data_IF_752621659796
#
_entry.id   IF_752621659796
#
_cell.length_a   1.000
_cell.length_b   1.000
_cell.length_c   1.000
_cell.angle_alpha   90.00
_cell.angle_beta   90.00
_cell.angle_gamma   90.00
#
_symmetry.space_group_name_H-M   'P 1'
#
loop_
_entity.id
_entity.type
_entity.pdbx_description
1 polymer ?
#
# COMPACT_ATOMS: atom_id res chain seq x y z
N UNK A 1 14.47 -4.89 -11.38
CA UNK A 1 14.05 -6.35 -11.43
C UNK A 1 12.52 -6.51 -11.23
N UNK A 2 12.31 -6.89 -10.04
CA UNK A 2 10.87 -6.87 -9.29
C UNK A 2 9.57 -6.12 -10.30
N UNK A 3 9.99 -5.04 -10.60
CA UNK A 3 8.38 -4.50 -11.09
C UNK A 3 8.66 -4.20 -12.82
N UNK A 4 10.13 -4.74 -12.79
CA UNK A 4 10.17 -4.98 -14.61
C UNK A 4 9.52 -6.33 -14.83
N UNK A 5 9.59 -7.44 -14.23
CA UNK A 5 8.87 -8.88 -14.09
C UNK A 5 7.38 -8.28 -14.22
N UNK A 6 7.10 -7.58 -13.26
CA UNK A 6 5.50 -7.18 -13.08
C UNK A 6 5.00 -6.79 -14.42
N UNK A 7 5.46 -5.96 -14.73
CA UNK A 7 5.43 -4.60 -16.17
C UNK A 7 5.86 -5.03 -17.29
N UNK A 8 6.70 -6.36 -17.47
CA UNK A 8 7.49 -6.89 -18.65
C UNK A 8 7.93 -6.05 -19.40
N UNK A 9 8.40 -4.84 -19.04
CA UNK A 9 9.40 -3.55 -19.35
C UNK A 9 10.44 -3.35 -18.15
N UNK A 10 11.56 -2.89 -19.13
CA UNK A 10 12.52 -2.16 -17.97
C UNK A 10 12.31 -0.78 -17.86
N UNK A 11 11.41 -0.26 -19.11
CA UNK A 11 11.19 1.05 -19.35
C UNK A 11 9.94 1.55 -18.21
N UNK A 12 10.89 2.23 -17.16
CA UNK A 12 9.53 1.85 -15.94
C UNK A 12 9.95 3.65 -15.22
N UNK A 13 9.43 4.69 -14.48
CA UNK A 13 9.44 5.58 -13.65
C UNK A 13 9.17 5.47 -12.65
N UNK A 14 9.58 5.88 -11.79
CA UNK A 14 9.66 5.49 -10.17
C UNK A 14 9.26 6.18 -9.20
N UNK A 15 8.19 6.47 -8.23
CA UNK A 15 7.96 7.47 -7.40
C UNK A 15 9.03 7.47 -6.88
N UNK A 16 8.70 8.92 -6.28
CA UNK A 16 9.91 9.52 -5.16
C UNK A 16 8.85 9.60 -3.51
N UNK A 17 9.35 8.29 -3.09
CA UNK A 17 8.13 7.57 -1.99
C UNK A 17 9.07 8.25 -0.17
N UNK A 18 8.40 7.84 0.48
CA UNK A 18 8.43 8.31 1.88
C UNK A 18 9.42 6.96 2.43
N UNK A 19 9.76 7.01 3.73
CA UNK A 19 10.46 5.88 4.67
C UNK A 19 9.32 5.74 5.66
N UNK A 20 9.09 4.29 6.48
CA UNK A 20 8.15 4.71 7.08
C UNK A 20 9.41 3.78 8.95
N UNK A 21 9.21 4.70 9.18
CA UNK A 21 10.15 3.84 10.80
C UNK A 21 9.37 3.49 11.78
N UNK A 22 9.10 2.59 12.12
CA UNK A 22 8.31 2.89 13.95
C UNK A 22 9.17 1.75 15.24
N UNK A 23 9.11 2.23 16.26
CA UNK A 23 9.97 1.10 17.14
C UNK A 23 9.37 0.15 17.54
N UNK A 24 9.43 -0.60 18.17
CA UNK A 24 8.70 -1.68 19.07
C UNK A 24 8.06 -1.14 20.06
N UNK A 25 6.81 -1.65 20.00
CA UNK A 25 5.88 -0.84 21.94
C UNK A 25 6.22 -1.34 23.04
N UNK A 26 7.28 -2.09 22.54
CA UNK A 26 8.20 -2.88 24.44
C UNK A 26 9.37 -1.72 24.55
N UNK A 27 9.05 -0.62 23.74
CA UNK A 27 9.97 0.52 24.08
C UNK A 27 9.24 1.48 25.45
N UNK A 28 7.88 1.37 25.40
CA UNK A 28 7.20 2.40 25.44
C UNK A 28 6.62 3.24 24.63
N UNK A 29 5.33 3.65 25.21
CA UNK A 29 5.09 5.02 23.77
C UNK A 29 4.20 4.57 22.79
N UNK A 30 4.15 3.20 22.36
CA UNK A 30 3.73 2.77 21.17
C UNK A 30 2.36 1.51 21.81
N UNK A 31 1.59 1.36 21.26
CA UNK A 31 0.42 0.65 21.34
C UNK A 31 0.42 -0.93 20.75
N UNK A 32 0.60 -2.15 21.14
CA UNK A 32 0.43 -3.41 20.37
C UNK A 32 -0.72 -3.02 19.69
N UNK A 33 -1.09 -4.30 19.13
CA UNK A 33 -2.27 -4.73 18.16
C UNK A 33 -3.25 -4.90 18.91
N UNK A 34 -4.38 -4.33 18.53
CA UNK A 34 -5.42 -4.78 19.51
C UNK A 34 -6.11 -5.50 18.43
N UNK A 35 -7.51 -6.78 19.03
CA UNK A 35 -8.10 -7.42 18.11
C UNK A 35 -9.17 -6.38 17.59
N UNK A 36 -9.67 -6.32 16.62
CA UNK A 36 -10.42 -5.85 15.62
C UNK A 36 -10.19 -4.46 15.00
N UNK A 37 -8.77 -3.90 15.11
CA UNK A 37 -8.22 -2.63 15.18
C UNK A 37 -7.44 -2.80 13.95
N UNK A 38 -8.00 -1.84 12.63
CA UNK A 38 -7.62 -2.33 11.50
C UNK A 38 -7.79 -0.71 10.87
N UNK A 39 -7.30 -0.29 9.71
CA UNK A 39 -7.33 0.81 8.91
C UNK A 39 -7.36 0.20 7.29
N UNK A 40 -7.97 -0.56 7.23
CA UNK A 40 -8.02 -1.16 5.95
C UNK A 40 -8.44 0.23 4.59
N UNK A 41 -7.23 0.04 3.78
CA UNK A 41 -7.72 1.08 3.01
C UNK A 41 -7.72 0.59 1.55
N UNK A 42 -7.83 1.45 0.51
CA UNK A 42 -7.98 1.47 -1.12
C UNK A 42 -6.81 2.58 -1.33
N UNK A 43 -5.84 2.35 -2.08
CA UNK A 43 -5.48 3.36 -2.96
C UNK A 43 -5.78 3.42 -3.86
N UNK A 44 -6.46 3.26 -4.81
CA UNK A 44 -6.88 2.92 -6.30
C UNK A 44 -8.34 3.47 -6.32
N UNK A 45 -8.74 4.76 -6.30
CA UNK A 45 -10.26 5.87 -6.85
C UNK A 45 -10.77 4.88 -8.02
N UNK A 46 -12.36 5.15 -7.34
CA UNK A 46 -13.16 4.78 -8.78
C UNK A 46 -12.73 5.16 -10.44
N UNK A 47 -12.36 5.97 -10.17
CA UNK A 47 -12.01 6.83 -12.11
C UNK A 47 -11.03 6.25 -12.57
N UNK A 48 -10.01 5.15 -12.20
CA UNK A 48 -8.85 4.53 -12.70
C UNK A 48 -9.81 3.11 -12.40
N UNK A 49 -10.25 2.27 -13.70
CA UNK A 49 -10.82 1.22 -13.40
C UNK A 49 -9.62 0.19 -14.39
N UNK A 50 -8.96 -1.03 -13.57
CA UNK A 50 -8.83 -1.63 -13.90
C UNK A 50 -6.85 -1.68 -13.44
N UNK A 51 -5.85 -2.21 -13.82
CA UNK A 51 -4.26 -2.07 -13.32
C UNK A 51 -3.74 -0.49 -13.72
N UNK A 52 -3.46 0.00 -12.28
CA UNK A 52 -2.86 1.11 -12.64
C UNK A 52 -1.46 1.34 -11.88
N UNK A 53 -1.46 0.43 -10.81
CA UNK A 53 -0.35 0.58 -9.85
C UNK A 53 0.06 -0.70 -9.48
N UNK A 54 1.07 -0.52 -8.80
CA UNK A 54 1.86 -1.72 -8.17
C UNK A 54 2.63 -1.09 -7.08
N UNK A 55 2.22 -1.31 -5.94
CA UNK A 55 2.73 -0.43 -4.90
C UNK A 55 3.74 -1.32 -4.17
N UNK A 56 5.04 -0.86 -3.86
CA UNK A 56 6.25 -1.88 -2.29
C UNK A 56 6.62 -1.12 -1.76
N UNK A 57 6.70 -1.80 -0.99
CA UNK A 57 7.46 -1.61 0.53
C UNK A 57 8.53 -3.06 0.65
N UNK A 58 9.71 -2.23 0.65
CA UNK A 58 11.12 -3.02 1.11
C UNK A 58 11.20 -3.09 2.63
N UNK A 59 11.59 -4.05 2.89
CA UNK A 59 11.47 -4.31 4.51
C UNK A 59 13.38 -4.34 4.79
N UNK A 60 13.27 -3.81 5.49
CA UNK A 60 15.24 -3.64 6.02
C UNK A 60 15.18 -4.36 7.54
N UNK A 61 14.33 -4.70 7.69
CA UNK A 61 14.13 -5.60 8.42
C UNK A 61 13.61 -7.01 8.81
N UNK A 62 13.73 -8.48 9.25
CA UNK A 62 13.06 -9.29 9.18
C UNK A 62 11.80 -9.07 10.19
N UNK A 63 10.25 -9.59 9.60
CA UNK A 63 8.79 -9.69 10.03
C UNK A 63 8.58 -10.90 9.69
N UNK A 64 8.16 -11.15 11.22
CA UNK A 64 7.27 -12.29 10.83
C UNK A 64 5.91 -12.14 10.95
N UNK A 65 5.00 -13.17 11.28
CA UNK A 65 3.82 -12.92 12.01
C UNK A 65 3.08 -12.27 13.00
N UNK A 66 4.21 -12.63 13.72
CA UNK A 66 3.82 -11.19 15.17
C UNK A 66 4.10 -9.80 15.10
N UNK A 67 5.37 -9.48 13.72
CA UNK A 67 5.72 -8.34 14.31
C UNK A 67 4.96 -7.29 13.34
N UNK A 68 5.90 -6.01 13.36
CA UNK A 68 5.00 -4.96 12.20
C UNK A 68 5.06 -5.63 11.05
N UNK A 69 3.74 -5.58 10.28
CA UNK A 69 3.66 -6.19 8.97
C UNK A 69 2.64 -5.40 8.39
N UNK A 70 2.83 -5.57 6.64
CA UNK A 70 1.55 -5.34 5.72
C UNK A 70 0.43 -6.64 5.94
N UNK A 71 -0.72 -5.96 5.83
CA UNK A 71 -1.54 -6.70 6.05
C UNK A 71 -2.65 -6.41 5.02
N UNK A 72 -3.43 -7.43 4.24
CA UNK A 72 -4.33 -7.49 3.15
C UNK A 72 -5.71 -8.16 3.07
N UNK A 73 -6.80 -7.38 2.88
CA UNK A 73 -7.64 -8.44 2.13
C UNK A 73 -7.15 -8.91 0.92
N UNK A 74 -6.94 -10.68 1.17
CA UNK A 74 -6.44 -11.70 0.15
C UNK A 74 -7.44 -11.07 -0.91
N UNK A 75 -7.78 -10.96 -2.32
CA UNK A 75 -8.23 -11.22 -3.45
C UNK A 75 -9.54 -9.95 -3.26
N UNK A 76 -8.79 -8.92 -2.54
CA UNK A 76 -10.09 -7.73 -2.69
C UNK A 76 -9.85 -6.88 -4.02
N UNK A 77 -9.11 -7.15 -4.58
CA UNK A 77 -8.53 -6.20 -5.75
C UNK A 77 -9.13 -6.65 -7.03
N UNK A 78 -9.75 -7.56 -6.88
CA UNK A 78 -11.28 -8.01 -7.94
C UNK A 78 -12.47 -7.86 -7.79
N UNK A 79 -12.70 -7.40 -6.73
CA UNK A 79 -14.11 -6.41 -6.48
C UNK A 79 -14.00 -4.75 -6.21
N UNK A 80 -12.93 -4.50 -6.44
CA UNK A 80 -13.00 -2.77 -6.91
C UNK A 80 -14.06 -2.75 -7.64
N UNK A 81 -13.90 -2.64 -8.51
CA UNK A 81 -14.94 -1.89 -9.38
C UNK A 81 -16.65 -2.28 -9.04
N UNK A 82 -16.64 -3.07 -8.46
CA UNK A 82 -18.21 -3.70 -7.56
C UNK A 82 -18.39 -2.78 -6.19
N UNK A 83 -17.04 -3.16 -6.15
CA UNK A 83 -16.99 -1.79 -4.46
C UNK A 83 -18.10 -0.42 -4.85
N UNK A 84 -17.30 -0.18 -5.53
CA UNK A 84 -17.63 1.61 -6.24
C UNK A 84 -18.89 1.63 -6.64
N UNK A 85 -19.69 0.51 -6.82
CA UNK A 85 -20.71 0.58 -7.38
C UNK A 85 -21.79 0.39 -6.51
N UNK A 86 -21.31 -0.49 -5.36
CA UNK A 86 -22.15 -1.26 -4.46
C UNK A 86 -22.45 0.31 -3.42
N UNK A 87 -21.15 1.35 -3.13
CA UNK A 87 -20.97 2.41 -2.51
C UNK A 87 -20.75 3.24 -3.23
N UNK A 88 -21.91 4.57 -3.72
CA UNK A 88 -21.44 5.14 -4.80
C UNK A 88 -20.88 6.77 -4.25
N UNK A 89 -20.98 6.98 -2.68
CA UNK A 89 -20.95 7.55 -2.37
C UNK A 89 -19.38 7.69 -1.92
N UNK A 90 -18.80 6.53 -1.73
CA UNK A 90 -17.01 6.00 -1.49
C UNK A 90 -16.58 6.71 -2.55
N UNK A 91 -17.40 6.14 -3.89
CA UNK A 91 -17.05 6.55 -4.89
C UNK A 91 -16.44 8.26 -5.42
N UNK A 92 -17.30 8.89 -4.92
CA UNK A 92 -17.22 10.22 -5.00
C UNK A 92 -15.51 10.73 -3.92
N UNK A 93 -15.97 10.21 -2.72
CA UNK A 93 -14.56 10.65 -1.56
C UNK A 93 -13.41 9.88 -2.45
N UNK A 94 -13.35 8.71 -3.07
CA UNK A 94 -11.73 7.84 -3.25
C UNK A 94 -11.69 8.57 -4.40
N UNK A 95 -12.51 9.12 -5.14
CA UNK A 95 -12.03 9.82 -6.92
C UNK A 95 -11.13 11.02 -6.58
N UNK A 96 -11.45 11.91 -4.98
CA UNK A 96 -10.37 13.03 -4.79
C UNK A 96 -9.21 12.82 -4.66
N UNK A 97 -8.84 11.80 -3.68
CA UNK A 97 -7.84 12.06 -2.94
C UNK A 97 -6.88 10.11 -3.47
N UNK A 98 -7.50 9.74 -4.32
CA UNK A 98 -6.92 7.92 -4.49
C UNK A 98 -6.04 7.65 -3.31
N UNK A 99 -7.40 7.33 -2.14
CA UNK A 99 -7.75 6.94 -0.81
C UNK A 99 -8.97 7.00 -0.45
N UNK A 100 -9.36 6.09 0.50
CA UNK A 100 -10.50 5.34 0.85
C UNK A 100 -10.23 4.55 2.19
N UNK A 101 -10.70 4.60 3.47
CA UNK A 101 -10.57 3.85 4.36
C UNK A 101 -11.72 3.44 4.51
N UNK A 102 -11.61 2.00 5.05
CA UNK A 102 -12.81 1.41 5.16
C UNK A 102 -13.57 1.42 5.95
N UNK A 103 -15.38 1.71 6.43
CA UNK A 103 -15.89 1.30 7.51
C UNK A 103 -16.28 -0.47 7.76
N UNK A 104 -16.83 -0.44 9.26
CA UNK A 104 -16.92 -2.03 9.58
C UNK A 104 -18.08 -2.67 8.59
N UNK A 105 -19.12 -2.22 8.05
CA UNK A 105 -19.80 -2.41 7.07
C UNK A 105 -19.15 -2.99 5.50
N UNK A 106 -18.46 -1.92 4.97
CA UNK A 106 -17.48 -1.86 3.70
C UNK A 106 -16.61 -3.32 4.32
N UNK A 107 -15.95 -3.14 5.31
CA UNK A 107 -15.27 -4.44 5.93
C UNK A 107 -15.74 -5.77 5.88
N UNK A 108 -16.99 -6.08 6.28
CA UNK A 108 -17.82 -6.90 6.63
C UNK A 108 -17.92 -7.26 4.98
N UNK A 109 -18.49 -6.22 4.27
CA UNK A 109 -18.92 -6.54 2.57
C UNK A 109 -17.51 -7.13 1.92
N UNK A 110 -16.34 -6.93 2.28
CA UNK A 110 -15.28 -7.90 1.53
C UNK A 110 -15.30 -9.45 1.97
N UNK A 111 -15.40 -9.60 3.80
CA UNK A 111 -15.42 -10.48 4.09
C UNK A 111 -16.60 -11.99 3.54
N UNK A 112 -17.56 -11.75 3.86
CA UNK A 112 -19.12 -12.19 3.42
C UNK A 112 -18.50 -12.62 1.39
N UNK A 113 -17.82 -12.05 0.96
CA UNK A 113 -17.10 -12.26 0.03
C UNK A 113 -15.97 -13.14 -0.68
N UNK A 114 -15.82 -13.56 0.19
CA UNK A 114 -14.16 -14.50 0.81
C UNK A 114 -13.06 -14.17 0.91
N UNK A 115 -12.96 -12.76 0.75
CA UNK A 115 -11.52 -12.02 1.59
C UNK A 115 -11.05 -12.19 2.92
N UNK A 116 -10.19 -12.99 2.73
CA UNK A 116 -9.51 -13.06 3.86
C UNK A 116 -8.09 -12.16 4.12
N UNK A 117 -7.94 -11.48 5.31
CA UNK A 117 -7.32 -10.92 5.90
C UNK A 117 -6.25 -12.11 6.37
N UNK A 118 -5.03 -11.11 5.81
CA UNK A 118 -3.61 -11.88 5.75
C UNK A 118 -2.24 -10.93 6.24
N UNK A 119 -1.81 -11.09 7.27
CA UNK A 119 -0.84 -10.60 7.87
C UNK A 119 0.24 -11.38 6.91
N UNK A 120 1.68 -10.78 6.35
CA UNK A 120 2.64 -10.86 4.92
C UNK A 120 3.83 -10.49 6.02
N UNK A 121 4.62 -11.74 6.53
CA UNK A 121 6.12 -11.47 6.41
C UNK A 121 6.97 -11.15 5.68
N UNK A 122 7.85 -10.67 5.85
CA UNK A 122 8.83 -10.31 4.77
C UNK A 122 10.23 -10.73 5.20
N UNK A 123 11.10 -11.20 4.70
CA UNK A 123 12.76 -11.82 5.38
C UNK A 123 12.68 -10.14 4.91
N UNK A 124 14.24 -10.03 6.04
CA UNK A 124 15.34 -8.94 5.74
C UNK A 124 15.22 -8.71 4.21
N UNK A 125 15.70 -7.45 3.44
CA UNK A 125 15.88 -7.49 1.82
C UNK A 125 14.53 -7.12 1.20
N UNK A 126 13.40 -8.21 1.65
CA UNK A 126 12.47 -8.88 1.13
C UNK A 126 11.66 -7.29 0.55
N UNK A 127 10.52 -7.30 -0.88
CA UNK A 127 9.74 -6.88 -0.97
C UNK A 127 8.59 -7.27 -0.89
N UNK A 128 7.24 -6.92 -0.66
CA UNK A 128 6.13 -6.81 -0.73
C UNK A 128 5.71 -6.00 -1.65
N UNK A 129 4.77 -6.60 -2.80
CA UNK A 129 4.38 -6.29 -3.56
C UNK A 129 2.57 -6.20 -4.09
N UNK A 130 1.59 -5.34 -3.81
CA UNK A 130 0.47 -5.03 -3.90
C UNK A 130 -0.01 -4.15 -5.10
N UNK A 131 -0.96 -4.90 -6.19
CA UNK A 131 -1.97 -4.12 -7.03
C UNK A 131 -2.93 -2.96 -5.77
N UNK A 132 -2.86 -1.66 -6.32
CA UNK A 132 -3.04 -0.83 -5.93
C UNK A 132 -4.85 -0.89 -5.63
N UNK A 133 -5.40 -1.64 -6.35
CA UNK A 133 -7.26 -2.00 -5.43
C UNK A 133 -7.19 -2.91 -4.60
N UNK A 134 -5.66 -3.67 -4.11
CA UNK A 134 -5.73 -4.08 -3.00
C UNK A 134 -6.18 -3.44 -1.67
N UNK A 135 -7.13 -3.88 -0.82
CA UNK A 135 -7.39 -3.67 0.22
C UNK A 135 -6.53 -4.11 1.29
N UNK A 136 -5.72 -2.90 2.09
CA UNK A 136 -4.53 -3.42 2.70
C UNK A 136 -4.34 -2.17 3.61
N UNK A 137 -3.72 -2.44 4.85
CA UNK A 137 -3.04 -1.87 6.13
C UNK A 137 -1.68 -2.20 6.17
N UNK A 138 -1.15 -1.39 7.61
CA UNK A 138 -0.01 -1.73 8.47
C UNK A 138 -0.41 -2.61 9.80
N UNK A 139 -0.46 -3.36 10.00
CA UNK A 139 -0.57 -3.86 11.61
C UNK A 139 0.43 -3.99 12.34
N UNK A 140 -0.01 -3.38 13.77
CA UNK A 140 1.17 -3.31 15.20
C UNK A 140 1.48 -5.05 15.79
N UNK A 141 2.92 -5.13 16.31
CA UNK A 141 3.29 -6.06 16.53
C UNK A 141 2.29 -6.78 17.50
N UNK A 142 2.47 -8.22 18.10
CA UNK A 142 1.43 -8.69 18.85
C UNK A 142 2.20 -8.43 20.20
N UNK A 143 1.17 -8.47 21.44
CA UNK A 143 1.53 -8.46 22.43
C UNK A 143 2.30 -9.67 22.79
N UNK A 144 3.57 -9.88 23.77
CA UNK A 144 4.37 -10.91 24.05
C UNK A 144 5.04 -11.80 22.85
N UNK A 145 5.31 -11.38 21.38
CA UNK A 145 6.03 -11.76 20.29
C UNK A 145 7.37 -12.01 20.84
N UNK A 146 7.94 -13.12 19.78
CA UNK A 146 9.25 -13.79 20.50
C UNK A 146 10.15 -12.48 20.23
N UNK A 147 10.07 -11.86 18.70
CA UNK A 147 11.00 -10.44 18.78
C UNK A 147 10.77 -9.43 19.09
N UNK A 148 10.97 -9.05 20.74
CA UNK A 148 10.65 -8.20 21.15
C UNK A 148 11.14 -6.44 20.61
N UNK A 149 12.32 -6.72 20.04
CA UNK A 149 13.28 -5.43 19.86
C UNK A 149 13.38 -5.34 18.60
N UNK A 150 12.87 -5.76 17.47
CA UNK A 150 12.61 -5.34 16.24
C UNK A 150 11.94 -4.25 15.94
N UNK A 151 12.54 -3.20 14.84
CA UNK A 151 12.35 -2.59 14.83
C UNK A 151 11.41 -2.36 13.19
N UNK A 152 10.77 -1.80 12.86
CA UNK A 152 9.93 -1.46 11.22
C UNK A 152 10.94 -0.65 10.48
N UNK A 153 11.34 -1.07 9.59
CA UNK A 153 11.69 -0.55 8.66
C UNK A 153 11.75 -0.26 7.29
N UNK A 154 10.87 0.69 6.99
CA UNK A 154 10.16 0.05 4.93
C UNK A 154 10.62 1.34 4.32
N UNK A 155 10.94 0.89 3.09
CA UNK A 155 10.97 2.18 2.29
C UNK A 155 10.03 2.06 1.02
N UNK A 156 9.08 2.69 0.92
CA UNK A 156 7.69 2.37 0.15
C UNK A 156 8.81 2.85 -1.24
N UNK A 157 8.12 1.99 -2.41
CA UNK A 157 8.41 2.55 -3.96
C UNK A 157 7.26 1.90 -4.85
N UNK A 158 6.97 2.66 -5.97
CA UNK A 158 6.10 2.30 -7.00
C UNK A 158 6.93 2.51 -8.27
N UNK A 159 6.62 1.63 -9.25
CA UNK A 159 6.91 1.96 -10.15
C UNK A 159 6.00 1.47 -11.32
N UNK A 160 5.36 2.24 -13.02
CA UNK A 160 4.73 2.13 -13.67
C UNK A 160 5.70 2.46 -15.45
N UNK A 161 5.00 1.65 -16.19
CA UNK A 161 5.56 2.03 -17.40
C UNK A 161 5.80 3.58 -17.62
N UNK A 162 7.09 3.92 -18.69
CA UNK A 162 7.36 5.02 -18.68
C UNK A 162 6.88 5.88 -20.11
N UNK A 163 5.83 4.80 -20.59
CA UNK A 163 5.40 4.89 -22.12
C UNK A 163 4.06 5.96 -21.25
N UNK A 164 3.08 5.53 -20.08
CA UNK A 164 1.94 6.19 -19.31
C UNK A 164 2.00 7.92 -19.50
N UNK A 165 3.47 8.30 -19.30
CA UNK A 165 3.76 9.36 -18.89
C UNK A 165 3.43 10.91 -19.58
N UNK A 166 2.88 11.66 -19.48
CA UNK A 166 2.71 12.67 -20.15
C UNK A 166 3.87 13.72 -20.15
N UNK A 167 4.31 14.30 -20.64
CA UNK A 167 5.51 15.99 -21.01
C UNK A 167 5.60 16.43 -19.55
N UNK A 168 3.75 16.62 -19.08
CA UNK A 168 3.50 17.46 -17.62
C UNK A 168 3.95 16.44 -16.74
N UNK A 169 4.07 15.24 -16.68
CA UNK A 169 4.43 14.12 -15.60
C UNK A 169 5.94 13.85 -15.50
N UNK A 170 6.53 14.08 -16.26
CA UNK A 170 8.05 14.36 -16.55
C UNK A 170 8.79 15.52 -15.94
N UNK A 171 7.81 16.75 -16.38
CA UNK A 171 8.37 17.91 -15.96
C UNK A 171 8.17 18.18 -14.24
N UNK A 172 6.51 17.42 -13.80
CA UNK A 172 6.61 17.53 -12.19
C UNK A 172 7.64 16.92 -11.55
N UNK A 173 7.88 15.54 -11.68
CA UNK A 173 8.78 14.64 -11.56
C UNK A 173 10.46 15.25 -11.27
N UNK A 174 10.93 16.41 -12.16
CA UNK A 174 12.15 17.11 -12.46
C UNK A 174 11.52 17.79 -11.28
N UNK A 175 10.56 18.09 -11.13
CA UNK A 175 10.39 19.88 -10.03
C UNK A 175 10.90 19.04 -8.40
N UNK A 176 10.33 17.76 -8.24
CA UNK A 176 9.93 16.77 -6.95
C UNK A 176 11.31 16.53 -7.12
N UNK A 177 12.23 16.17 -7.93
CA UNK A 177 13.34 16.15 -7.35
C UNK A 177 14.81 17.02 -6.90
N UNK A 178 14.81 18.46 -7.83
CA UNK A 178 15.26 19.27 -7.50
C UNK A 178 14.51 19.79 -6.13
N UNK A 179 13.52 19.78 -5.98
CA UNK A 179 12.58 20.73 -4.71
C UNK A 179 12.88 19.14 -3.24
N UNK A 180 13.40 18.60 -3.66
CA UNK A 180 13.30 17.44 -2.78
C UNK A 180 11.84 16.94 -2.09
N UNK A 181 10.53 16.77 -3.11
CA UNK A 181 9.44 17.16 -2.48
C UNK A 181 9.03 15.27 -2.94
N UNK A 182 8.00 14.56 -2.23
CA UNK A 182 7.81 13.51 -2.09
C UNK A 182 6.88 13.24 -3.44
N UNK A 183 6.39 12.26 -4.09
CA UNK A 183 5.21 12.44 -5.36
C UNK A 183 4.31 11.28 -4.69
N UNK A 184 2.93 11.19 -5.54
CA UNK A 184 1.74 10.13 -5.35
C UNK A 184 2.40 8.84 -6.03
N UNK A 185 1.92 7.65 -5.32
CA UNK A 185 1.78 6.56 -5.99
C UNK A 185 1.67 6.27 -7.11
N UNK A 186 1.66 7.50 -7.91
CA UNK A 186 1.40 7.17 -9.24
C UNK A 186 2.82 7.89 -10.23
N UNK A 187 3.58 6.95 -10.38
CA UNK A 187 5.04 7.47 -10.75
C UNK A 187 4.87 7.92 -12.43
N UNK A 188 3.83 7.76 -13.02
CA UNK A 188 3.69 8.50 -14.65
C UNK A 188 2.35 8.51 -15.05
N UNK A 189 1.46 8.99 -13.76
CA UNK A 189 0.13 10.00 -14.38
C UNK A 189 -0.58 10.56 -13.05
N UNK A 190 -0.80 11.88 -13.17
CA UNK A 190 -0.95 12.58 -12.39
C UNK A 190 0.18 12.86 -11.34
N UNK A 191 1.69 13.00 -11.52
CA UNK A 191 2.69 12.69 -10.78
C UNK A 191 2.53 13.86 -9.66
#
# INVERSE_FOLDING_TARGET
EVFKEVWQTDKLLTSIDGVAISPPPELGGFSFAVADSHWFHVDQGATRQGRHAYQGALYLEETTETDYVFRVLEGSHKWHKKFYETFPEVARKASKYDFYKLTPEQFQWYQDRGCVQRRIPVPKGGMVLWDSRTIHDNNRPEFGRANSDRWRFVVFSCMTPAVWAKPADISAKQKAYKEMLMTAHWPSQNV
#
